data_IF_864078368214
#
_entry.id   IF_864078368214
#
_cell.length_a   1.000
_cell.length_b   1.000
_cell.length_c   1.000
_cell.angle_alpha   90.00
_cell.angle_beta   90.00
_cell.angle_gamma   90.00
#
_symmetry.space_group_name_H-M   'P 1'
#
loop_
_entity.id
_entity.type
_entity.pdbx_description
1 polymer ?
#
# COMPACT_ATOMS: atom_id res chain seq x y z
N UNK A 1 -12.19 -3.86 -15.36
CA UNK A 1 -11.63 -4.99 -14.67
C UNK A 1 -10.16 -5.73 -15.38
N UNK A 2 -10.09 -5.88 -16.74
CA UNK A 2 -8.84 -6.48 -17.65
C UNK A 2 -7.64 -5.80 -17.65
N UNK A 3 -7.80 -3.89 -17.17
CA UNK A 3 -6.68 -3.28 -16.78
C UNK A 3 -6.13 -3.61 -15.23
N UNK A 4 -6.49 -3.50 -14.19
CA UNK A 4 -6.50 -4.21 -13.13
C UNK A 4 -6.11 -5.27 -13.32
N UNK A 5 -6.24 -6.39 -13.24
CA UNK A 5 -5.39 -7.82 -13.57
C UNK A 5 -4.45 -7.81 -14.21
N UNK A 6 -4.22 -7.03 -14.93
CA UNK A 6 -2.55 -6.67 -15.95
C UNK A 6 -2.07 -6.25 -15.04
N UNK A 7 -2.64 -4.93 -14.28
CA UNK A 7 -1.51 -4.67 -13.11
C UNK A 7 -1.04 -5.25 -12.35
N UNK A 8 -1.81 -6.17 -11.48
CA UNK A 8 -1.28 -7.11 -10.61
C UNK A 8 -0.37 -7.76 -11.45
N UNK A 9 -0.93 -8.40 -12.51
CA UNK A 9 -0.10 -9.76 -12.67
C UNK A 9 1.72 -8.95 -13.19
N UNK A 10 1.40 -7.98 -13.55
CA UNK A 10 2.75 -6.96 -13.91
C UNK A 10 3.68 -6.57 -13.34
N UNK A 11 2.86 -6.41 -12.00
CA UNK A 11 3.70 -6.06 -10.25
C UNK A 11 4.02 -7.30 -9.53
N UNK A 12 3.50 -8.54 -9.78
CA UNK A 12 4.06 -9.70 -9.21
C UNK A 12 4.89 -10.25 -9.87
N UNK A 13 4.69 -10.37 -11.28
CA UNK A 13 5.79 -10.81 -12.38
C UNK A 13 7.04 -10.03 -12.40
N UNK A 14 7.07 -8.25 -11.79
CA UNK A 14 8.33 -7.78 -11.73
C UNK A 14 9.11 -8.24 -10.46
N UNK A 15 7.96 -8.20 -9.39
CA UNK A 15 8.57 -8.50 -7.98
C UNK A 15 9.02 -9.56 -7.85
N UNK A 16 8.78 -10.49 -8.91
CA UNK A 16 9.72 -12.01 -8.89
C UNK A 16 11.07 -12.04 -9.28
N UNK A 17 11.00 -10.57 -10.76
CA UNK A 17 12.90 -10.37 -11.07
C UNK A 17 13.39 -10.18 -10.08
N UNK A 18 12.21 -9.11 -9.58
CA UNK A 18 13.21 -8.45 -8.56
C UNK A 18 13.71 -8.92 -7.42
N UNK A 19 13.40 -9.93 -6.92
CA UNK A 19 13.75 -11.14 -6.02
C UNK A 19 15.21 -11.71 -6.80
N UNK A 20 14.73 -12.31 -7.46
CA UNK A 20 15.89 -13.21 -8.38
C UNK A 20 16.98 -12.34 -8.26
N UNK A 21 16.59 -11.19 -9.32
CA UNK A 21 18.24 -10.57 -9.51
C UNK A 21 18.81 -10.02 -8.69
N UNK A 22 18.68 -9.75 -6.71
CA UNK A 22 18.72 -9.06 -6.00
C UNK A 22 19.28 -10.39 -5.29
N UNK A 23 19.04 -11.73 -5.33
CA UNK A 23 19.59 -12.86 -4.32
C UNK A 23 20.98 -12.69 -5.71
N UNK A 24 21.04 -12.50 -6.89
CA UNK A 24 21.90 -13.18 -8.04
C UNK A 24 23.50 -11.94 -7.45
N UNK A 25 22.82 -10.81 -7.31
CA UNK A 25 23.68 -9.74 -7.36
C UNK A 25 24.10 -9.90 -5.74
N UNK A 26 23.51 -10.32 -4.77
CA UNK A 26 24.30 -10.82 -3.18
C UNK A 26 24.98 -12.15 -3.38
N UNK A 27 24.79 -13.21 -4.16
CA UNK A 27 25.70 -14.31 -4.42
C UNK A 27 26.72 -14.11 -5.29
N UNK A 28 26.70 -13.53 -6.55
CA UNK A 28 28.22 -13.24 -7.41
C UNK A 28 29.27 -13.00 -7.08
N UNK A 29 29.26 -12.36 -5.81
CA UNK A 29 31.00 -12.77 -5.33
C UNK A 29 31.10 -13.46 -3.96
N UNK A 30 30.23 -13.78 -3.14
CA UNK A 30 30.35 -14.61 -1.95
C UNK A 30 30.39 -15.85 -2.59
N UNK A 31 31.54 -16.78 -1.65
CA UNK A 31 31.95 -17.85 -1.88
C UNK A 31 31.14 -18.79 -1.21
N UNK A 32 30.98 -18.36 -0.26
CA UNK A 32 30.25 -19.29 1.16
C UNK A 32 28.49 -19.09 0.80
N UNK A 33 27.47 -20.19 0.19
CA UNK A 33 26.31 -20.14 0.16
C UNK A 33 25.30 -19.81 1.46
N UNK A 34 25.85 -19.83 2.43
CA UNK A 34 25.33 -19.64 4.00
C UNK A 34 25.74 -18.20 4.43
N UNK A 35 26.47 -17.44 4.36
CA UNK A 35 26.71 -16.56 4.44
C UNK A 35 25.87 -15.07 3.15
N UNK A 36 25.87 -15.71 2.31
CA UNK A 36 25.20 -14.75 1.08
C UNK A 36 23.30 -14.88 1.44
N UNK A 37 23.18 -15.97 2.05
CA UNK A 37 21.47 -16.59 2.02
C UNK A 37 21.37 -15.57 3.28
N UNK A 38 22.26 -15.54 4.56
CA UNK A 38 21.73 -14.49 5.39
C UNK A 38 22.01 -12.93 5.13
N UNK A 39 22.91 -12.34 4.06
CA UNK A 39 22.86 -11.00 4.06
C UNK A 39 22.05 -10.88 3.24
N UNK A 40 21.38 -11.85 2.78
CA UNK A 40 19.87 -11.52 1.59
C UNK A 40 18.67 -11.25 2.53
N UNK A 41 18.84 -12.23 3.30
CA UNK A 41 17.69 -12.53 4.67
C UNK A 41 17.59 -10.85 5.24
N UNK A 42 18.80 -10.60 5.72
CA UNK A 42 18.58 -9.59 6.87
C UNK A 42 18.35 -7.89 5.91
N UNK A 43 18.79 -8.01 4.39
CA UNK A 43 18.79 -7.05 3.71
C UNK A 43 17.16 -6.93 3.27
N UNK A 44 16.65 -8.28 3.06
CA UNK A 44 14.98 -8.18 2.95
C UNK A 44 13.69 -8.43 4.06
N UNK A 45 14.73 -8.18 5.49
CA UNK A 45 13.77 -7.70 6.86
C UNK A 45 13.72 -6.11 6.62
N UNK A 46 14.68 -5.79 6.27
CA UNK A 46 15.02 -3.97 6.07
C UNK A 46 14.18 -3.46 5.23
N UNK A 47 13.89 -4.05 3.88
CA UNK A 47 12.98 -3.48 3.23
C UNK A 47 11.55 -4.15 3.30
N UNK A 48 11.08 -4.67 4.59
CA UNK A 48 9.66 -5.12 4.70
C UNK A 48 9.55 -4.69 5.94
N UNK A 49 10.67 -3.86 7.15
CA UNK A 49 10.36 -3.38 8.12
C UNK A 49 9.81 -1.79 7.60
N UNK A 50 10.91 -1.66 6.29
CA UNK A 50 10.28 0.06 5.89
C UNK A 50 9.65 0.05 4.74
N UNK A 51 8.47 -0.97 4.71
CA UNK A 51 7.87 -0.42 3.00
C UNK A 51 6.71 0.35 3.18
N UNK A 52 6.50 0.80 5.31
CA UNK A 52 5.15 1.51 5.45
C UNK A 52 4.06 0.33 5.90
N UNK A 53 3.92 -1.06 5.82
CA UNK A 53 2.82 -1.51 5.86
C UNK A 53 2.56 -1.86 7.73
N UNK A 54 3.44 -2.13 8.28
CA UNK A 54 3.81 -2.52 9.53
C UNK A 54 3.80 -1.32 10.48
N UNK A 55 4.30 -0.11 9.65
CA UNK A 55 4.20 1.33 10.42
C UNK A 55 4.34 2.55 9.61
N UNK A 56 3.30 3.35 9.96
CA UNK A 56 3.13 4.38 9.02
C UNK A 56 4.00 5.59 8.85
N UNK A 57 4.15 5.77 7.67
CA UNK A 57 5.15 6.58 7.41
C UNK A 57 5.28 7.92 8.66
N UNK A 58 3.94 8.12 9.07
CA UNK A 58 3.95 8.99 10.28
C UNK A 58 4.66 9.18 11.57
N UNK A 59 5.13 7.64 11.71
CA UNK A 59 6.32 6.92 13.04
C UNK A 59 7.13 7.37 12.77
N UNK A 60 7.84 6.95 11.20
CA UNK A 60 9.43 6.70 11.29
C UNK A 60 9.63 7.95 11.56
N UNK A 61 10.91 7.80 12.22
CA UNK A 61 12.45 9.22 12.51
C UNK A 61 12.29 9.46 11.16
N UNK A 62 12.71 10.99 11.23
CA UNK A 62 13.36 11.36 9.56
C UNK A 62 13.95 10.83 9.00
N UNK A 63 15.40 10.31 9.62
CA UNK A 63 16.35 9.06 8.84
C UNK A 63 16.27 7.83 7.79
N UNK A 64 14.82 7.87 8.83
CA UNK A 64 14.00 6.45 7.72
C UNK A 64 13.21 6.64 6.58
N UNK A 65 13.03 8.01 6.31
CA UNK A 65 12.13 8.14 5.47
C UNK A 65 12.91 7.66 4.06
N UNK A 66 14.36 8.18 4.37
CA UNK A 66 15.42 7.72 3.25
C UNK A 66 14.96 6.58 2.45
N UNK A 67 15.14 5.46 4.30
CA UNK A 67 15.13 3.98 3.67
C UNK A 67 13.49 3.54 3.09
N UNK A 68 12.64 3.92 3.51
CA UNK A 68 10.99 3.94 3.11
C UNK A 68 11.02 4.09 1.01
N UNK A 69 11.80 5.60 1.13
CA UNK A 69 11.85 5.31 -0.21
C UNK A 69 12.41 4.71 -1.36
N UNK A 70 14.00 4.17 -0.73
CA UNK A 70 14.61 3.55 -1.41
C UNK A 70 14.47 1.95 -1.42
N UNK A 71 13.20 1.89 -0.80
CA UNK A 71 12.31 0.20 -0.43
C UNK A 71 11.50 -0.37 -1.69
N UNK A 72 12.50 -0.64 -2.67
CA UNK A 72 11.85 -1.39 -3.78
C UNK A 72 10.08 -2.37 -3.27
N UNK A 73 9.79 -2.75 -1.88
CA UNK A 73 8.55 -3.34 -1.47
C UNK A 73 7.31 -2.20 -1.15
N UNK A 74 7.98 -0.80 -1.13
CA UNK A 74 7.13 0.06 -1.05
C UNK A 74 6.18 0.13 -1.67
N UNK A 75 7.24 0.62 -3.49
CA UNK A 75 6.39 0.92 -4.68
C UNK A 75 5.45 -1.07 -5.03
N UNK A 76 5.93 -2.31 -4.79
CA UNK A 76 5.15 -3.00 -4.78
C UNK A 76 3.63 -3.55 -4.15
N UNK A 77 3.71 -2.85 -3.05
CA UNK A 77 2.85 -2.39 -1.94
C UNK A 77 2.03 -1.53 -2.01
N UNK A 78 2.04 -0.33 -2.60
CA UNK A 78 1.36 0.32 -3.04
C UNK A 78 0.71 0.37 -4.32
N UNK A 79 1.22 -0.31 -5.23
CA UNK A 79 0.91 -0.84 -6.53
C UNK A 79 0.27 -1.38 -6.08
N UNK A 80 0.17 -2.42 -5.47
CA UNK A 80 -0.83 -4.07 -5.24
C UNK A 80 -2.24 -2.92 -4.57
N UNK A 81 -2.27 -1.97 -3.34
CA UNK A 81 -3.30 -1.84 -3.25
C UNK A 81 -4.51 -0.74 -3.77
N UNK A 82 -2.92 0.06 -4.74
CA UNK A 82 -3.69 0.72 -5.63
C UNK A 82 -4.90 -0.11 -6.60
N UNK A 83 -3.80 -0.96 -7.61
CA UNK A 83 -4.44 -1.64 -8.21
C UNK A 83 -5.90 -2.37 -7.86
N UNK A 84 -6.40 -3.43 -6.47
CA UNK A 84 -7.08 -3.77 -5.85
C UNK A 84 -8.04 -2.71 -5.34
N UNK A 85 -8.16 -1.82 -4.91
CA UNK A 85 -8.43 -0.79 -4.20
C UNK A 85 -9.30 0.49 -4.76
N UNK A 86 -8.52 0.71 -5.86
CA UNK A 86 -8.94 2.39 -6.56
C UNK A 86 -10.22 2.42 -6.59
N UNK A 87 -11.43 3.12 -7.09
CA UNK A 87 -11.99 3.68 -6.99
C UNK A 87 -13.17 2.50 -7.29
N UNK A 88 -13.20 2.50 -5.83
CA UNK A 88 -14.25 0.82 -5.62
C UNK A 88 -14.90 1.44 -4.62
N UNK A 89 -16.66 1.48 -4.63
CA UNK A 89 -17.74 1.60 -4.03
C UNK A 89 -17.83 0.59 -2.26
N UNK A 90 -17.61 0.86 -1.31
CA UNK A 90 -17.58 0.01 -0.16
C UNK A 90 -18.77 -0.01 -0.01
N UNK A 91 -19.61 -0.73 0.48
CA UNK A 91 -20.46 -1.08 1.48
C UNK A 91 -20.38 -1.54 3.14
N UNK A 92 -20.74 -0.64 3.70
CA UNK A 92 -20.42 -1.26 5.28
C UNK A 92 -21.46 -2.30 5.83
N UNK A 93 -20.62 -3.90 6.43
CA UNK A 93 -21.75 -4.68 6.57
C UNK A 93 -21.85 -4.31 7.63
N UNK A 94 -22.37 -5.06 8.18
CA UNK A 94 -23.32 -4.77 9.91
C UNK A 94 -22.16 -4.64 10.78
N UNK A 95 -21.07 -5.46 11.38
CA UNK A 95 -20.16 -5.03 12.28
C UNK A 95 -19.61 -3.91 11.84
N UNK A 96 -19.31 -2.85 10.76
CA UNK A 96 -18.71 -1.41 10.42
C UNK A 96 -19.75 -0.71 10.64
N UNK A 97 -20.85 -0.63 10.90
CA UNK A 97 -22.27 0.02 11.04
C UNK A 97 -21.87 0.72 12.09
N UNK A 98 -21.77 2.33 12.25
CA UNK A 98 -21.70 3.16 13.44
C UNK A 98 -23.36 3.16 13.97
N UNK A 99 -23.39 2.95 15.16
CA UNK A 99 -24.80 3.01 15.97
C UNK A 99 -24.65 4.19 16.76
N UNK A 100 -25.33 5.07 16.28
CA UNK A 100 -25.46 6.56 16.46
C UNK A 100 -27.18 6.74 17.20
N UNK A 101 -27.16 6.63 18.70
CA UNK A 101 -28.53 7.15 18.78
C UNK A 101 -28.36 8.63 19.04
N UNK A 102 -29.44 9.86 18.78
CA UNK A 102 -29.98 10.38 18.78
C UNK A 102 -30.14 11.35 20.02
N UNK A 103 -29.47 12.54 20.51
CA UNK A 103 -30.29 12.51 22.16
C UNK A 103 -31.88 13.05 22.53
N UNK A 104 -32.25 12.47 22.83
CA UNK A 104 -33.59 12.73 23.01
C UNK A 104 -34.13 14.10 23.88
N UNK A 105 -32.68 14.98 23.79
CA UNK A 105 -33.36 16.00 24.71
C UNK A 105 -34.04 17.30 23.83
N UNK A 106 -35.50 17.68 23.98
CA UNK A 106 -35.78 18.86 23.13
C UNK A 106 -36.76 18.46 21.92
N UNK A 107 -37.94 18.17 22.51
CA UNK A 107 -39.04 18.17 21.66
C UNK A 107 -39.49 17.69 20.05
N UNK A 108 -38.29 17.19 19.83
CA UNK A 108 -38.54 16.77 18.42
C UNK A 108 -37.90 15.72 18.47
N UNK A 109 -39.25 14.08 17.72
CA UNK A 109 -38.82 13.41 16.91
C UNK A 109 -37.77 13.24 15.73
N UNK A 110 -36.93 13.85 16.12
CA UNK A 110 -35.58 14.53 14.87
C UNK A 110 -35.67 12.87 14.20
N UNK A 111 -35.60 12.83 12.74
CA UNK A 111 -34.87 11.21 12.08
C UNK A 111 -33.57 11.29 12.32
N UNK A 112 -32.80 9.94 11.99
CA UNK A 112 -31.57 10.11 11.85
C UNK A 112 -31.24 10.68 10.46
N UNK A 113 -31.84 11.12 9.69
CA UNK A 113 -31.54 12.16 8.51
C UNK A 113 -31.81 13.77 8.98
N UNK A 114 -32.83 14.10 9.80
CA UNK A 114 -32.17 15.29 10.01
C UNK A 114 -31.18 15.53 11.03
N UNK A 115 -31.08 14.79 11.91
CA UNK A 115 -30.08 15.21 13.29
C UNK A 115 -28.74 14.97 12.54
N UNK A 116 -28.37 14.06 11.60
CA UNK A 116 -26.99 14.13 10.76
C UNK A 116 -26.99 14.57 9.49
N UNK A 117 -28.07 15.83 9.14
CA UNK A 117 -28.12 15.89 8.21
C UNK A 117 -26.64 16.93 7.79
N UNK A 118 -26.30 17.86 8.41
CA UNK A 118 -25.13 18.40 8.73
C UNK A 118 -23.55 17.70 8.56
N UNK A 119 -24.07 16.87 8.97
CA UNK A 119 -22.56 15.68 9.62
C UNK A 119 -22.59 14.94 7.77
N UNK A 120 -23.42 14.62 7.12
CA UNK A 120 -23.74 14.30 5.99
C UNK A 120 -23.28 14.90 4.64
N UNK A 121 -23.21 16.63 4.59
CA UNK A 121 -23.05 17.43 4.05
C UNK A 121 -21.22 17.60 4.28
N UNK A 122 -20.71 17.70 5.48
CA UNK A 122 -19.17 17.30 5.37
C UNK A 122 -18.92 16.03 4.79
N UNK A 123 -19.34 14.78 5.34
CA UNK A 123 -19.16 13.29 4.79
C UNK A 123 -20.08 13.18 3.43
N UNK A 124 -19.64 12.93 2.24
CA UNK A 124 -20.42 12.24 1.20
C UNK A 124 -20.94 10.50 1.67
N UNK A 125 -21.45 10.22 2.69
CA UNK A 125 -21.43 9.26 2.78
C UNK A 125 -22.79 8.64 3.75
N UNK A 126 -23.00 7.24 3.59
CA UNK A 126 -24.24 6.64 2.99
C UNK A 126 -24.97 6.52 4.56
N UNK A 127 -26.41 7.08 4.48
CA UNK A 127 -26.90 6.62 6.41
C UNK A 127 -28.11 5.24 5.33
N UNK A 128 -27.86 4.08 6.17
CA UNK A 128 -28.78 3.21 5.33
C UNK A 128 -30.71 2.95 6.28
N UNK A 129 -30.64 3.86 7.34
CA UNK A 129 -31.78 4.00 7.99
C UNK A 129 -32.05 5.42 8.14
N UNK A 130 -32.57 6.43 7.14
CA UNK A 130 -32.78 7.75 7.57
C UNK A 130 -33.94 7.81 7.85
N UNK A 131 -35.04 6.74 8.02
CA UNK A 131 -36.60 7.54 8.37
C UNK A 131 -36.28 7.09 10.13
N UNK A 132 -35.34 6.05 10.57
CA UNK A 132 -35.26 5.75 12.37
C UNK A 132 -35.05 6.95 13.04
N UNK A 133 -35.65 6.50 14.20
CA UNK A 133 -35.88 7.65 15.62
C UNK A 133 -34.83 7.44 16.47
N UNK A 134 -34.00 6.62 16.76
CA UNK A 134 -33.44 5.61 16.95
C UNK A 134 -32.29 4.45 16.06
N UNK A 135 -31.46 4.40 16.78
CA UNK A 135 -30.43 3.25 16.60
C UNK A 135 -30.02 3.27 14.63
N UNK A 136 -29.20 5.01 14.51
CA UNK A 136 -28.83 5.47 13.44
C UNK A 136 -27.66 4.70 12.38
N UNK A 137 -28.18 3.52 11.94
CA UNK A 137 -26.73 3.29 11.02
C UNK A 137 -26.10 3.97 10.15
N UNK A 138 -25.05 4.25 10.61
CA UNK A 138 -24.16 5.15 9.69
C UNK A 138 -22.92 4.27 9.20
N UNK A 139 -22.65 4.65 7.92
CA UNK A 139 -21.20 3.78 7.38
C UNK A 139 -20.03 5.22 7.43
N UNK A 140 -19.27 4.89 8.10
CA UNK A 140 -17.79 6.23 7.90
C UNK A 140 -16.92 6.37 6.71
N UNK A 141 -17.85 4.84 5.48
CA UNK A 141 -16.37 5.03 4.83
C UNK A 141 -17.50 4.17 3.01
N UNK A 142 -17.83 5.22 2.44
CA UNK A 142 -18.33 4.77 0.93
C UNK A 142 -17.31 4.35 0.19
N UNK A 143 -16.26 5.13 -0.09
CA UNK A 143 -15.65 5.28 -1.29
C UNK A 143 -13.90 4.88 -0.49
N UNK A 144 -13.71 3.52 -0.96
CA UNK A 144 -11.97 3.38 -1.19
C UNK A 144 -10.84 4.48 -1.35
N UNK A 145 -11.32 5.40 -2.07
CA UNK A 145 -10.47 6.31 -2.32
C UNK A 145 -10.30 7.57 -0.99
N UNK A 146 -10.60 7.42 0.09
CA UNK A 146 -10.86 7.86 1.47
C UNK A 146 -9.78 7.33 1.81
N UNK A 147 -9.64 6.31 2.10
CA UNK A 147 -8.31 5.03 2.56
C UNK A 147 -7.32 5.08 1.80
N UNK A 148 -7.52 5.77 0.84
CA UNK A 148 -5.93 5.39 -0.24
C UNK A 148 -5.18 7.03 0.08
N UNK A 149 -6.38 7.88 0.04
CA UNK A 149 -5.74 9.20 0.86
C UNK A 149 -5.37 9.44 2.37
N UNK A 150 -5.98 8.04 3.34
CA UNK A 150 -4.99 8.38 4.29
C UNK A 150 -3.64 7.84 4.11
N UNK A 151 -3.28 6.94 3.47
CA UNK A 151 -1.76 6.07 3.07
C UNK A 151 -1.18 7.35 2.64
N UNK A 152 -1.62 8.32 1.62
CA UNK A 152 -0.97 9.06 1.39
C UNK A 152 -0.52 8.27 -1.11
N UNK A 153 -1.89 7.32 -0.89
CA UNK A 153 -1.60 6.55 -2.29
C UNK A 153 -2.52 7.67 -2.79
N UNK A 154 -1.86 8.16 -4.40
CA UNK A 154 -2.59 8.92 -5.12
C UNK A 154 -3.13 7.76 -6.42
N UNK A 155 -4.16 7.67 -6.98
CA UNK A 155 -4.97 7.05 -7.99
C UNK A 155 -4.33 6.66 -8.95
N UNK A 156 -3.35 7.98 -9.50
CA UNK A 156 -3.07 8.09 -10.87
C UNK A 156 -1.72 8.10 -10.99
N UNK A 157 -0.89 7.23 -9.51
CA UNK A 157 0.56 7.23 -9.59
C UNK A 157 0.74 5.29 -9.70
N UNK A 158 -0.43 4.52 -9.93
CA UNK A 158 -0.38 2.96 -10.06
C UNK A 158 0.49 2.60 -11.05
N UNK A 159 0.78 2.84 -12.30
CA UNK A 159 1.49 2.59 -13.45
C UNK A 159 2.74 3.06 -13.12
N UNK A 160 3.01 4.43 -11.84
CA UNK A 160 4.29 4.94 -11.94
C UNK A 160 4.88 3.62 -10.72
N UNK A 161 4.70 3.09 -10.23
CA UNK A 161 4.84 2.48 -9.41
C UNK A 161 5.21 0.96 -10.15
N UNK A 162 5.10 0.99 -11.00
CA UNK A 162 5.61 -0.12 -12.49
C UNK A 162 6.87 0.19 -12.70
N UNK A 163 7.12 1.37 -13.12
CA UNK A 163 8.11 2.13 -13.76
C UNK A 163 9.52 1.94 -12.29
N UNK A 164 8.78 2.20 -11.06
CA UNK A 164 9.75 2.05 -9.93
C UNK A 164 10.53 0.56 -10.17
N UNK A 165 9.59 0.20 -9.55
CA UNK A 165 9.97 -1.75 -9.64
C UNK A 165 11.05 -1.92 -11.00
N UNK A 166 10.54 -1.68 -11.97
CA UNK A 166 11.58 -2.24 -12.87
C UNK A 166 12.52 -0.92 -13.68
N UNK A 167 13.11 0.14 -12.55
CA UNK A 167 14.25 0.66 -12.38
C UNK A 167 15.25 -0.23 -11.78
N UNK A 168 14.64 -0.86 -10.88
CA UNK A 168 15.26 -1.86 -9.39
C UNK A 168 15.60 -3.21 -10.41
N UNK A 169 14.91 -3.46 -10.79
CA UNK A 169 15.74 -5.03 -11.63
C UNK A 169 16.72 -4.46 -12.78
N UNK A 170 16.21 -3.22 -13.73
CA UNK A 170 17.40 -2.80 -14.38
C UNK A 170 19.33 -2.88 -13.70
N UNK A 171 18.86 -1.89 -12.35
CA UNK A 171 19.71 -1.72 -11.65
C UNK A 171 20.33 -2.79 -10.96
N UNK A 172 19.81 -4.29 -10.23
CA UNK A 172 20.60 -4.96 -9.99
C UNK A 172 21.03 -5.94 -11.08
N UNK A 173 20.40 -6.54 -12.55
CA UNK A 173 20.82 -6.58 -13.44
C UNK A 173 22.41 -6.09 -14.02
N UNK A 174 22.24 -4.99 -13.88
CA UNK A 174 23.37 -4.21 -13.79
C UNK A 174 24.91 -4.47 -13.17
N UNK A 175 23.96 -4.47 -11.75
CA UNK A 175 25.02 -4.83 -10.66
C UNK A 175 25.48 -6.36 -10.77
N UNK A 176 24.96 -7.05 -10.97
CA UNK A 176 25.62 -8.47 -11.33
C UNK A 176 26.67 -8.44 -12.34
N UNK A 177 26.30 -7.92 -13.80
CA UNK A 177 27.10 -7.91 -14.63
C UNK A 177 28.58 -6.80 -14.15
N UNK A 178 28.24 -6.14 -13.51
CA UNK A 178 29.34 -5.11 -13.27
C UNK A 178 29.97 -5.96 -11.84
N UNK A 179 29.60 -6.49 -11.51
CA UNK A 179 30.20 -7.02 -9.79
C UNK A 179 31.12 -8.35 -10.72
N UNK A 180 30.66 -9.54 -11.98
CA UNK A 180 31.04 -9.97 -12.35
C UNK A 180 31.95 -9.59 -13.30
N UNK A 181 32.12 -8.69 -14.13
CA UNK A 181 33.04 -8.31 -14.37
C UNK A 181 34.31 -7.78 -13.60
N UNK A 182 34.05 -7.31 -12.86
CA UNK A 182 35.19 -6.68 -11.36
C UNK A 182 35.66 -8.19 -11.10
N UNK A 183 35.38 -8.95 -10.46
CA UNK A 183 35.47 -10.36 -9.94
C UNK A 183 36.09 -11.39 -10.53
N UNK A 184 35.98 -11.53 -12.47
CA UNK A 184 36.19 -12.77 -13.01
C UNK A 184 37.03 -12.22 -14.10
N UNK A 185 36.79 -11.21 -14.39
CA UNK A 185 38.28 -10.13 -15.04
C UNK A 185 39.33 -10.28 -14.83
N UNK A 186 40.16 -10.82 -15.64
CA UNK A 186 41.74 -10.10 -14.47
C UNK A 186 42.18 -8.97 -15.23
N UNK A 187 42.31 -8.22 -14.66
CA UNK A 187 43.00 -6.82 -14.77
C UNK A 187 44.43 -7.17 -15.34
N UNK A 188 44.96 -7.21 -16.30
CA UNK A 188 46.35 -6.78 -16.79
C UNK A 188 47.14 -5.89 -15.93
#
# INVERSE_FOLDING_TARGET
MAERGGLVFMLIWLFGLWITTFLQAVGVRIEHMETAVQIATLCFWFSLVFCGILLSLNDLPRFWIVVYRASPLTYFIDGMVLASLANTHLECSNVQLLHINPPLVGLSNLTCAEYLRRFAQYTNRVLKNPAAMTDCLYCPVNETNILLRQLDLGTEYAWSNVGYITVYVLFNAFAIYFIYWLTRVPKS
#
